data_IF_698580218290
#
_entry.id   IF_698580218290
#
_cell.length_a   1.000
_cell.length_b   1.000
_cell.length_c   1.000
_cell.angle_alpha   90.00
_cell.angle_beta   90.00
_cell.angle_gamma   90.00
#
_symmetry.space_group_name_H-M   'P 1'
#
loop_
_entity.id
_entity.type
_entity.pdbx_description
1 polymer ?
#
# COMPACT_ATOMS: atom_id res chain seq x y z
N UNK A 1 25.00 3.89 4.76
CA UNK A 1 24.98 2.61 3.90
C UNK A 1 23.46 2.71 3.79
N UNK A 2 21.94 3.46 3.16
CA UNK A 2 21.14 3.08 3.57
C UNK A 2 20.30 2.84 1.76
N UNK A 3 20.07 1.33 2.04
CA UNK A 3 19.20 1.08 0.99
C UNK A 3 17.87 1.62 0.62
N UNK A 4 17.99 2.27 -0.35
CA UNK A 4 16.88 2.89 -0.97
C UNK A 4 15.84 1.30 -1.54
N UNK A 5 15.04 0.86 -0.77
CA UNK A 5 13.67 0.10 -1.57
C UNK A 5 12.84 0.90 -1.84
N UNK A 6 13.25 1.67 -3.29
CA UNK A 6 12.04 2.36 -4.32
C UNK A 6 11.10 0.99 -4.32
N UNK A 7 9.90 1.25 -4.37
CA UNK A 7 9.51 -0.07 -4.92
C UNK A 7 9.73 -0.10 -6.55
N UNK A 8 10.24 -1.17 -6.91
CA UNK A 8 10.33 -1.76 -8.10
C UNK A 8 9.58 -1.29 -9.16
N UNK A 9 9.14 -0.93 -10.06
CA UNK A 9 8.28 -0.23 -11.02
C UNK A 9 7.55 -1.79 -11.70
N UNK A 10 8.85 -2.33 -11.54
CA UNK A 10 8.43 -3.65 -12.22
C UNK A 10 7.51 -4.61 -11.53
N UNK A 11 7.80 -4.78 -9.63
CA UNK A 11 6.69 -4.85 -8.83
C UNK A 11 5.15 -4.75 -9.39
N UNK A 12 5.27 -3.22 -9.47
CA UNK A 12 4.01 -2.64 -9.31
C UNK A 12 3.36 -3.00 -10.29
N UNK A 13 4.11 -3.13 -11.62
CA UNK A 13 3.71 -3.36 -12.96
C UNK A 13 3.09 -5.33 -13.08
N UNK A 14 3.44 -5.83 -11.79
CA UNK A 14 3.32 -7.37 -11.88
C UNK A 14 2.09 -7.36 -10.67
N UNK A 15 1.84 -6.51 -10.22
CA UNK A 15 0.97 -6.59 -9.08
C UNK A 15 -0.59 -5.96 -10.09
N UNK A 16 -0.26 -5.45 -10.78
CA UNK A 16 -1.80 -4.52 -11.40
C UNK A 16 -2.30 -5.92 -12.25
N UNK A 17 -1.23 -6.36 -13.16
CA UNK A 17 -1.12 -7.29 -14.22
C UNK A 17 -2.55 -8.93 -13.16
N UNK A 18 -1.84 -8.84 -12.04
CA UNK A 18 -2.24 -9.94 -11.02
C UNK A 18 -3.80 -9.29 -10.57
N UNK A 19 -3.73 -7.84 -10.52
CA UNK A 19 -5.41 -7.75 -10.08
C UNK A 19 -6.12 -7.24 -11.59
N UNK A 20 -5.94 -7.46 -12.20
CA UNK A 20 -6.67 -7.56 -13.85
C UNK A 20 -6.89 -8.78 -14.15
N UNK A 21 -6.15 -9.97 -13.89
CA UNK A 21 -6.63 -11.22 -13.87
C UNK A 21 -7.46 -11.39 -12.82
N UNK A 22 -7.57 -10.92 -11.90
CA UNK A 22 -8.26 -11.38 -10.88
C UNK A 22 -10.24 -10.41 -11.34
N UNK A 23 -9.90 -9.71 -12.24
CA UNK A 23 -11.10 -8.57 -12.58
C UNK A 23 -11.54 -9.54 -14.15
N UNK A 24 -10.63 -10.32 -14.69
CA UNK A 24 -11.09 -11.22 -15.61
C UNK A 24 -12.12 -12.88 -14.87
N UNK A 25 -11.02 -13.09 -14.01
CA UNK A 25 -11.99 -14.31 -13.32
C UNK A 25 -13.36 -13.96 -12.34
N UNK A 26 -13.74 -12.84 -11.86
CA UNK A 26 -14.81 -12.16 -11.39
C UNK A 26 -15.60 -12.12 -12.51
N UNK A 27 -15.45 -12.15 -14.05
CA UNK A 27 -16.28 -12.02 -15.29
C UNK A 27 -16.59 -12.93 -15.51
N UNK A 28 -15.66 -14.50 -15.55
CA UNK A 28 -15.90 -15.82 -15.75
C UNK A 28 -16.57 -16.04 -14.68
N UNK A 29 -16.47 -16.08 -13.54
CA UNK A 29 -17.62 -16.73 -12.17
C UNK A 29 -19.03 -16.25 -12.36
N UNK A 30 -19.04 -15.15 -13.16
CA UNK A 30 -20.80 -14.61 -13.46
C UNK A 30 -21.33 -14.86 -14.90
N UNK A 31 -20.59 -15.11 -15.46
CA UNK A 31 -21.04 -15.91 -16.76
C UNK A 31 -20.59 -17.62 -16.47
N UNK A 32 -20.67 -18.51 -15.80
CA UNK A 32 -20.39 -19.80 -15.30
C UNK A 32 -21.90 -19.51 -14.51
N UNK A 33 -22.25 -18.46 -12.96
CA UNK A 33 -23.22 -18.55 -12.57
C UNK A 33 -24.45 -18.09 -13.56
N UNK A 34 -24.65 -17.46 -14.70
CA UNK A 34 -25.52 -16.98 -15.47
C UNK A 34 -25.91 -18.81 -16.39
N UNK A 35 -24.77 -19.09 -16.68
CA UNK A 35 -24.73 -20.64 -17.64
C UNK A 35 -25.69 -21.54 -16.88
N UNK A 36 -25.29 -21.65 -15.36
CA UNK A 36 -26.22 -22.39 -14.34
C UNK A 36 -27.47 -21.80 -14.22
N UNK A 37 -28.08 -20.39 -14.03
CA UNK A 37 -29.33 -20.47 -14.06
C UNK A 37 -29.78 -20.56 -15.23
N UNK A 38 -29.17 -20.38 -16.80
CA UNK A 38 -29.98 -20.90 -17.97
C UNK A 38 -29.98 -22.28 -17.77
N UNK A 39 -29.31 -23.16 -17.26
CA UNK A 39 -29.63 -24.60 -17.17
C UNK A 39 -30.67 -25.18 -16.40
N UNK A 40 -30.52 -24.60 -15.20
CA UNK A 40 -32.02 -25.27 -14.27
C UNK A 40 -33.10 -24.31 -15.03
N UNK A 41 -33.30 -23.40 -15.67
CA UNK A 41 -34.24 -22.80 -16.37
C UNK A 41 -35.06 -23.83 -17.62
N UNK A 42 -34.05 -24.76 -18.11
CA UNK A 42 -34.25 -25.47 -18.93
C UNK A 42 -35.45 -26.51 -19.24
N UNK A 43 -36.40 -26.23 -19.60
CA UNK A 43 -38.02 -26.99 -19.92
C UNK A 43 -37.60 -28.76 -19.81
N UNK A 44 -36.45 -29.03 -20.81
CA UNK A 44 -35.81 -30.45 -21.09
C UNK A 44 -35.86 -31.47 -19.64
N UNK A 45 -35.88 -30.33 -18.56
CA UNK A 45 -34.70 -30.62 -17.04
C UNK A 45 -33.32 -30.33 -17.36
N UNK A 46 -32.53 -29.86 -16.07
CA UNK A 46 -31.14 -29.55 -16.02
C UNK A 46 -29.79 -30.56 -16.37
N UNK A 47 -29.27 -30.40 -17.38
CA UNK A 47 -27.67 -31.41 -17.68
C UNK A 47 -27.08 -31.35 -16.47
N UNK A 48 -27.16 -32.43 -15.40
CA UNK A 48 -26.35 -32.24 -13.96
C UNK A 48 -24.96 -32.43 -13.98
N UNK A 49 -24.54 -32.96 -15.27
CA UNK A 49 -23.12 -33.17 -15.78
C UNK A 49 -22.45 -31.26 -15.82
N UNK A 50 -23.13 -30.67 -16.52
CA UNK A 50 -22.96 -29.25 -17.01
C UNK A 50 -22.58 -28.36 -16.01
N UNK A 51 -24.25 -29.41 -14.77
CA UNK A 51 -24.19 -28.08 -14.12
C UNK A 51 -23.45 -28.64 -12.35
N UNK A 52 -22.84 -29.85 -12.59
CA UNK A 52 -21.31 -29.94 -11.78
C UNK A 52 -20.26 -29.66 -12.35
N UNK A 53 -20.03 -29.10 -13.20
CA UNK A 53 -19.00 -29.32 -14.11
C UNK A 53 -19.07 -27.43 -13.81
N UNK A 54 -19.74 -26.56 -13.92
CA UNK A 54 -19.63 -25.29 -13.98
C UNK A 54 -19.67 -24.83 -12.50
N UNK A 55 -20.28 -25.55 -11.65
CA UNK A 55 -20.34 -25.28 -10.14
C UNK A 55 -19.34 -25.44 -9.54
N UNK A 56 -18.56 -26.47 -10.12
CA UNK A 56 -16.75 -27.22 -9.74
C UNK A 56 -15.75 -26.21 -10.02
N UNK A 57 -16.07 -25.59 -11.47
CA UNK A 57 -15.25 -24.16 -11.85
C UNK A 57 -14.95 -23.20 -10.96
N UNK A 58 -16.66 -22.82 -11.03
CA UNK A 58 -16.84 -21.42 -9.96
C UNK A 58 -16.30 -21.30 -8.69
N UNK A 59 -16.40 -22.79 -8.02
CA UNK A 59 -15.75 -22.83 -6.59
C UNK A 59 -14.46 -22.46 -6.73
N UNK A 60 -13.39 -23.16 -7.78
CA UNK A 60 -11.97 -22.96 -8.01
C UNK A 60 -11.72 -22.09 -8.28
N UNK A 61 -12.25 -21.05 -9.22
CA UNK A 61 -12.53 -19.44 -9.47
C UNK A 61 -12.73 -18.59 -8.27
N UNK A 62 -13.45 -18.87 -7.54
CA UNK A 62 -13.44 -18.16 -6.16
C UNK A 62 -12.05 -18.50 -5.21
N UNK A 63 -11.87 -19.41 -5.39
CA UNK A 63 -10.56 -19.57 -4.51
C UNK A 63 -9.33 -18.74 -4.99
N UNK A 64 -9.56 -19.06 -5.93
CA UNK A 64 -8.15 -18.41 -6.51
C UNK A 64 -8.55 -17.15 -6.71
N UNK A 65 -9.80 -16.30 -6.72
CA UNK A 65 -9.85 -14.88 -6.25
C UNK A 65 -9.50 -14.73 -5.11
N UNK A 66 -10.19 -15.16 -4.27
CA UNK A 66 -9.48 -15.05 -2.50
C UNK A 66 -7.95 -15.14 -2.16
N UNK A 67 -7.34 -16.02 -2.98
CA UNK A 67 -6.18 -16.27 -2.60
C UNK A 67 -5.28 -14.88 -3.15
N UNK A 68 -5.53 -15.07 -4.16
CA UNK A 68 -4.77 -13.90 -5.25
C UNK A 68 -4.93 -12.48 -4.19
N UNK A 69 -6.24 -11.87 -4.27
CA UNK A 69 -6.58 -10.67 -3.33
C UNK A 69 -6.04 -10.57 -2.13
N UNK A 70 -6.09 -11.87 -1.39
CA UNK A 70 -5.77 -12.04 -0.21
C UNK A 70 -3.89 -11.40 -0.02
N UNK A 71 -3.32 -12.07 -1.06
CA UNK A 71 -1.83 -11.40 -1.33
C UNK A 71 -1.38 -10.02 -1.67
N UNK A 72 -2.89 -9.75 -2.50
CA UNK A 72 -2.33 -8.14 -3.01
C UNK A 72 -2.84 -7.15 -2.30
N UNK A 73 -4.04 -7.89 -1.13
CA UNK A 73 -4.05 -7.00 0.20
C UNK A 73 -2.75 -6.99 1.30
N UNK A 74 -2.62 -8.01 1.45
CA UNK A 74 -1.13 -8.28 2.41
C UNK A 74 -0.21 -7.52 1.90
N UNK A 75 -0.14 -7.50 0.62
CA UNK A 75 1.23 -6.78 -0.28
C UNK A 75 0.78 -5.01 0.01
N UNK A 76 -0.30 -4.62 -0.27
CA UNK A 76 -0.77 -3.51 -0.49
C UNK A 76 -0.72 -2.66 1.20
N UNK A 77 -1.38 -3.55 2.21
CA UNK A 77 -0.97 -3.23 3.79
C UNK A 77 0.29 -3.20 4.17
N UNK A 78 1.44 -4.14 3.59
CA UNK A 78 3.17 -4.12 3.89
C UNK A 78 3.31 -3.21 2.99
N UNK A 79 3.01 -2.76 2.30
CA UNK A 79 3.37 -0.76 1.87
C UNK A 79 3.28 -0.22 3.14
N UNK A 80 4.07 0.14 3.99
CA UNK A 80 4.53 0.39 5.03
C UNK A 80 3.53 2.29 5.28
N UNK A 81 2.64 2.21 5.65
CA UNK A 81 2.19 3.60 6.42
C UNK A 81 3.61 4.67 7.42
N UNK A 82 3.86 5.64 6.58
CA UNK A 82 4.99 6.76 6.66
C UNK A 82 6.65 6.34 6.27
N UNK A 83 6.41 4.94 5.11
CA UNK A 83 8.05 5.60 4.48
C UNK A 83 8.64 6.51 3.61
N UNK A 84 7.15 6.89 3.07
CA UNK A 84 7.32 8.59 2.66
C UNK A 84 7.13 9.74 3.80
N UNK A 85 6.66 9.56 4.91
CA UNK A 85 6.04 10.48 5.52
C UNK A 85 7.85 11.26 6.14
N UNK A 86 7.63 12.07 6.07
CA UNK A 86 8.86 13.86 6.32
C UNK A 86 8.33 14.12 7.38
N UNK A 87 7.51 13.73 8.42
CA UNK A 87 7.31 14.30 9.77
C UNK A 87 8.43 14.19 10.78
N UNK A 88 8.92 12.83 11.00
CA UNK A 88 10.23 12.69 11.29
C UNK A 88 11.27 13.55 11.33
N UNK A 89 11.86 13.55 9.94
CA UNK A 89 13.13 14.40 9.72
C UNK A 89 12.34 16.07 9.72
N UNK A 90 11.53 15.83 9.30
CA UNK A 90 10.65 18.04 9.57
C UNK A 90 10.93 17.76 10.68
N UNK A 91 10.09 17.63 12.03
CA UNK A 91 10.54 17.71 13.39
C UNK A 91 11.68 17.91 13.77
N UNK A 92 12.46 16.53 13.36
CA UNK A 92 13.95 16.74 13.69
C UNK A 92 14.94 18.15 13.54
N UNK A 93 14.62 18.24 12.26
CA UNK A 93 15.36 19.28 11.86
C UNK A 93 14.90 21.16 12.19
N UNK A 94 13.34 20.83 12.65
CA UNK A 94 12.96 21.67 13.45
C UNK A 94 13.09 21.88 15.00
N UNK A 95 13.96 21.14 15.61
CA UNK A 95 14.48 21.07 16.60
C UNK A 95 15.44 21.41 16.56
N UNK A 96 16.35 20.72 15.85
CA UNK A 96 17.59 21.42 15.32
C UNK A 96 17.62 23.12 15.25
N UNK A 97 17.15 23.61 14.56
CA UNK A 97 16.75 25.32 14.27
C UNK A 97 16.67 25.72 15.53
N UNK A 98 15.60 25.05 16.33
CA UNK A 98 15.61 25.85 17.50
C UNK A 98 16.54 25.75 18.64
N UNK A 99 17.55 24.12 18.62
CA UNK A 99 18.28 24.50 19.72
C UNK A 99 19.63 25.70 18.71
N UNK A 100 19.99 25.88 17.76
CA UNK A 100 21.18 26.49 17.51
C UNK A 100 20.57 28.26 17.36
N UNK A 101 18.82 28.26 17.58
CA UNK A 101 19.00 29.73 17.57
C UNK A 101 19.46 30.08 19.23
N UNK A 102 19.04 29.04 20.32
CA UNK A 102 19.09 29.25 21.46
C UNK A 102 20.70 29.09 21.94
N UNK A 103 21.64 28.29 20.68
CA UNK A 103 23.27 28.52 20.91
C UNK A 103 23.63 29.81 20.40
N UNK A 104 23.17 30.39 19.48
CA UNK A 104 23.71 32.04 18.92
C UNK A 104 23.27 32.94 20.21
N UNK A 105 21.59 32.91 20.89
CA UNK A 105 21.50 33.86 21.94
C UNK A 105 22.57 34.26 22.92
N UNK A 106 22.69 32.82 23.64
CA UNK A 106 23.89 32.57 24.26
C UNK A 106 25.64 33.09 24.19
N UNK A 107 25.65 32.98 23.28
CA UNK A 107 26.95 33.34 22.42
C UNK A 107 27.00 34.82 22.20
N UNK A 108 26.00 35.60 21.92
CA UNK A 108 25.54 37.17 21.81
C UNK A 108 25.63 37.43 23.35
N UNK A 109 24.55 36.87 24.20
CA UNK A 109 25.28 37.32 25.40
C UNK A 109 26.57 37.57 26.74
N UNK A 110 26.66 36.55 25.76
CA UNK A 110 28.49 36.35 26.30
C UNK A 110 29.03 37.55 25.50
N UNK A 111 29.27 37.67 24.34
CA UNK A 111 29.83 38.69 23.67
C UNK A 111 29.46 40.05 24.43
N UNK A 112 28.36 40.57 24.41
CA UNK A 112 27.67 41.44 25.09
C UNK A 112 28.26 41.72 26.31
N UNK A 113 28.51 40.62 27.69
CA UNK A 113 28.92 40.56 28.46
C UNK A 113 30.44 40.99 28.50
N UNK A 114 31.20 40.48 27.72
CA UNK A 114 32.55 41.05 27.12
C UNK A 114 32.79 42.17 26.78
N UNK A 115 32.09 43.10 25.94
CA UNK A 115 31.88 44.22 25.32
C UNK A 115 31.81 45.02 26.21
N UNK A 116 31.08 45.05 27.34
CA UNK A 116 30.22 45.65 28.74
C UNK A 116 32.10 45.61 30.03
N UNK A 117 32.72 44.64 29.67
CA UNK A 117 33.87 44.66 30.55
C UNK A 117 34.99 45.64 29.72
N UNK A 118 35.08 45.46 28.64
CA UNK A 118 35.85 46.27 27.71
C UNK A 118 35.55 47.47 27.99
N UNK A 119 34.11 48.02 27.67
CA UNK A 119 33.84 49.26 28.17
C UNK A 119 33.87 50.19 29.29
N UNK A 120 34.00 49.35 30.17
CA UNK A 120 33.93 50.12 32.29
C UNK A 120 36.11 50.09 32.52
N UNK A 121 36.76 49.56 31.54
CA UNK A 121 38.15 49.46 31.65
C UNK A 121 38.44 51.02 31.27
#
# INVERSE_FOLDING_TARGET
>A
MQTTYAMDPQSQNTSLQRLQNVEKRIVRVLELAGSVMDELANPSSPRKELVNSHCSEFMQLIKDIQVTLREEIKSACEYRPFEKCDYVPRISNEICCKKLEHVIAQLDEMKHTIEGYHAAV
#
